data_IF_317960293362
#
_entry.id   IF_317960293362
#
_cell.length_a   1.000
_cell.length_b   1.000
_cell.length_c   1.000
_cell.angle_alpha   90.00
_cell.angle_beta   90.00
_cell.angle_gamma   90.00
#
_symmetry.space_group_name_H-M   'P 1'
#
loop_
_entity.id
_entity.type
_entity.pdbx_description
1 polymer ?
#
# COMPACT_ATOMS: atom_id res chain seq x y z
N UNK A 1 -28.92 7.82 61.49
CA UNK A 1 -29.04 6.30 61.24
C UNK A 1 -30.12 6.76 59.95
N UNK A 2 -29.97 6.79 58.45
CA UNK A 2 -29.19 6.31 57.99
C UNK A 2 -28.81 7.25 56.29
N UNK A 3 -27.55 6.85 56.05
CA UNK A 3 -26.94 7.79 54.92
C UNK A 3 -27.37 6.86 53.87
N UNK A 4 -28.52 7.19 53.15
CA UNK A 4 -28.83 7.10 51.44
C UNK A 4 -28.49 7.97 50.50
N UNK A 5 -27.09 8.45 50.64
CA UNK A 5 -26.68 8.68 49.86
C UNK A 5 -26.42 7.99 48.23
N UNK A 6 -27.18 8.56 47.03
CA UNK A 6 -26.78 8.60 45.82
C UNK A 6 -25.96 7.21 45.33
N UNK A 7 -26.74 6.29 44.58
CA UNK A 7 -26.09 5.52 44.19
C UNK A 7 -26.96 5.12 42.82
N UNK A 8 -26.24 5.93 41.60
CA UNK A 8 -26.88 6.09 40.05
C UNK A 8 -25.27 5.54 39.31
N UNK A 9 -24.60 4.72 39.49
CA UNK A 9 -23.50 4.25 38.15
C UNK A 9 -24.40 3.88 37.04
N UNK A 10 -24.37 5.08 36.22
CA UNK A 10 -23.30 5.05 35.28
C UNK A 10 -23.92 3.88 33.99
N UNK A 11 -24.78 3.73 33.52
CA UNK A 11 -25.24 3.17 32.43
C UNK A 11 -24.12 3.52 30.79
N UNK A 12 -23.20 2.98 31.09
CA UNK A 12 -22.12 3.41 29.61
C UNK A 12 -22.62 2.21 28.75
N UNK A 13 -23.09 3.18 27.63
CA UNK A 13 -23.19 3.07 26.20
C UNK A 13 -21.88 2.54 25.66
N UNK A 14 -21.71 1.11 25.52
CA UNK A 14 -21.18 0.98 24.63
C UNK A 14 -21.68 0.22 23.38
N UNK A 15 -21.43 1.69 22.81
CA UNK A 15 -21.83 1.81 21.27
C UNK A 15 -21.11 2.59 20.42
N UNK A 16 -19.89 1.84 19.87
CA UNK A 16 -19.10 2.46 18.60
C UNK A 16 -18.25 1.22 18.16
N UNK A 17 -19.03 0.03 17.61
CA UNK A 17 -18.10 -0.39 16.83
C UNK A 17 -19.64 -1.46 16.07
N UNK A 18 -19.63 -0.72 15.39
CA UNK A 18 -20.75 -1.85 14.14
C UNK A 18 -19.91 -2.27 13.05
N UNK A 19 -19.92 -3.23 12.14
CA UNK A 19 -19.36 -3.35 11.24
C UNK A 19 -19.47 -2.42 9.84
N UNK A 20 -19.91 -1.34 9.97
CA UNK A 20 -20.66 -0.20 8.74
C UNK A 20 -19.10 0.67 9.19
N UNK A 21 -18.15 0.48 9.04
CA UNK A 21 -16.98 1.01 8.31
C UNK A 21 -16.93 1.49 6.57
N UNK A 22 -17.63 2.29 6.21
CA UNK A 22 -17.65 2.38 4.26
C UNK A 22 -16.16 1.92 3.74
N UNK A 23 -16.53 1.00 2.78
CA UNK A 23 -14.78 0.63 2.24
C UNK A 23 -14.44 1.95 1.95
N UNK A 24 -12.94 1.64 2.23
CA UNK A 24 -12.25 2.39 1.91
C UNK A 24 -12.53 3.55 0.73
N UNK A 25 -12.50 4.17 0.44
CA UNK A 25 -12.88 5.05 -0.85
C UNK A 25 -11.93 4.26 -1.87
N UNK A 26 -11.98 3.87 -2.96
CA UNK A 26 -10.86 3.32 -3.96
C UNK A 26 -10.22 4.40 -3.75
N UNK A 27 -8.94 3.86 -3.83
CA UNK A 27 -7.63 5.07 -4.31
C UNK A 27 -7.63 5.08 -5.96
N UNK A 28 -9.04 6.09 -6.53
CA UNK A 28 -9.16 6.48 -7.69
C UNK A 28 -7.82 7.28 -8.47
N UNK A 29 -6.57 6.44 -8.08
CA UNK A 29 -5.55 7.25 -8.70
C UNK A 29 -5.28 7.69 -10.36
N UNK A 30 -6.29 7.43 -11.17
CA UNK A 30 -6.82 7.48 -12.36
C UNK A 30 -6.08 8.54 -12.91
N UNK A 31 -5.96 9.98 -12.10
CA UNK A 31 -5.38 11.12 -12.75
C UNK A 31 -4.13 11.62 -12.32
N UNK A 32 -3.50 10.41 -11.21
CA UNK A 32 -2.26 10.89 -10.25
C UNK A 32 -0.92 10.55 -11.56
N UNK A 33 0.11 11.47 -11.14
CA UNK A 33 0.98 11.32 -12.06
C UNK A 33 1.55 9.79 -12.36
N UNK A 34 2.26 9.61 -13.44
CA UNK A 34 2.49 8.24 -14.52
C UNK A 34 4.03 8.21 -14.01
N UNK A 35 4.84 7.23 -14.19
CA UNK A 35 6.01 6.18 -14.05
C UNK A 35 5.89 5.39 -14.44
N UNK A 36 6.81 5.65 -15.63
CA UNK A 36 7.82 3.90 -16.10
C UNK A 36 8.58 3.55 -15.69
N UNK A 37 8.50 2.39 -15.23
CA UNK A 37 10.05 1.96 -14.64
C UNK A 37 10.33 0.62 -15.36
N UNK A 38 11.04 1.35 -16.48
CA UNK A 38 11.94 0.31 -17.66
C UNK A 38 13.07 -0.28 -17.64
N UNK A 39 13.08 -1.29 -18.20
CA UNK A 39 14.38 -2.46 -18.54
C UNK A 39 15.07 -3.09 -17.44
N UNK A 40 14.34 -3.15 -16.31
CA UNK A 40 14.15 -3.96 -15.23
C UNK A 40 14.04 -5.19 -14.88
N UNK A 41 14.88 -6.38 -14.40
CA UNK A 41 14.54 -7.84 -13.94
C UNK A 41 13.50 -7.45 -13.23
N UNK A 42 12.12 -8.11 -13.58
CA UNK A 42 10.64 -8.23 -12.67
C UNK A 42 10.54 -9.14 -12.16
N UNK A 43 10.63 -9.42 -10.60
CA UNK A 43 9.95 -10.69 -10.27
C UNK A 43 9.19 -10.39 -9.41
N UNK A 44 7.77 -10.53 -9.88
CA UNK A 44 6.16 -10.56 -9.40
C UNK A 44 5.91 -10.98 -8.08
N UNK A 45 6.78 -11.89 -7.53
CA UNK A 45 6.58 -12.84 -6.24
C UNK A 45 4.42 -13.93 -6.56
N UNK A 46 4.34 -13.56 -7.71
CA UNK A 46 3.05 -14.84 -8.38
C UNK A 46 3.54 -15.89 -8.41
N UNK A 47 4.50 -16.43 -8.75
CA UNK A 47 4.93 -17.81 -9.00
C UNK A 47 5.37 -17.55 -10.45
N UNK A 48 4.79 -16.74 -11.45
CA UNK A 48 4.99 -16.64 -12.90
C UNK A 48 6.07 -16.38 -13.20
N UNK A 49 6.87 -16.84 -14.55
CA UNK A 49 8.31 -16.46 -14.71
C UNK A 49 9.08 -15.08 -14.71
N UNK A 50 10.59 -14.90 -14.57
CA UNK A 50 11.29 -13.63 -14.20
C UNK A 50 10.52 -12.88 -15.61
N UNK A 51 10.66 -11.68 -15.46
CA UNK A 51 10.65 -11.13 -16.52
C UNK A 51 12.15 -10.00 -16.42
N UNK A 52 13.07 -11.09 -17.55
CA UNK A 52 14.46 -9.91 -17.62
C UNK A 52 14.90 -8.90 -18.52
N UNK A 53 14.08 -8.68 -19.06
CA UNK A 53 13.68 -7.12 -19.24
C UNK A 53 12.01 -6.69 -19.20
N UNK A 54 11.88 -6.07 -17.59
CA UNK A 54 10.44 -5.55 -18.20
C UNK A 54 10.03 -4.38 -17.77
N UNK A 55 9.06 -4.05 -18.05
CA UNK A 55 8.45 -2.98 -17.91
C UNK A 55 6.80 -2.38 -16.76
N UNK A 56 7.32 -1.60 -15.53
CA UNK A 56 5.66 -1.29 -14.90
C UNK A 56 5.63 0.11 -14.97
N UNK A 57 4.51 0.26 -15.08
CA UNK A 57 3.42 1.46 -15.58
C UNK A 57 2.91 1.52 -13.74
N UNK A 58 3.06 2.77 -13.75
CA UNK A 58 2.33 3.55 -12.23
C UNK A 58 1.63 4.82 -12.50
N UNK A 59 0.89 4.63 -11.75
CA UNK A 59 -0.42 6.15 -11.84
C UNK A 59 -0.78 5.97 -10.72
N UNK A 60 -0.08 7.07 -9.92
CA UNK A 60 -1.11 7.90 -8.91
C UNK A 60 -0.62 6.95 -7.37
N UNK A 61 0.58 5.70 -7.83
CA UNK A 61 0.77 4.74 -6.47
C UNK A 61 0.35 3.49 -6.98
N UNK A 62 -0.96 3.52 -7.74
CA UNK A 62 -1.36 2.50 -8.34
C UNK A 62 -0.42 1.51 -9.70
N UNK A 63 -0.16 0.29 -9.82
CA UNK A 63 0.57 -0.27 -10.92
C UNK A 63 -0.86 -0.53 -11.82
N UNK A 64 -0.45 0.23 -13.21
CA UNK A 64 -1.54 -0.39 -14.16
C UNK A 64 -0.95 -0.95 -15.19
N UNK A 65 -0.04 -1.29 -15.60
CA UNK A 65 0.37 -2.52 -16.39
C UNK A 65 1.95 -3.28 -15.74
N UNK A 66 2.22 -4.19 -16.04
CA UNK A 66 3.49 -5.04 -15.82
C UNK A 66 3.36 -5.98 -17.14
N UNK A 67 4.66 -6.30 -17.55
CA UNK A 67 5.02 -6.95 -18.51
C UNK A 67 6.37 -6.66 -19.46
N UNK A 68 6.81 -7.70 -20.55
CA UNK A 68 8.05 -7.38 -21.03
C UNK A 68 8.19 -6.03 -21.60
N UNK A 69 8.79 -5.07 -21.63
CA UNK A 69 9.35 -3.75 -21.87
C UNK A 69 8.75 -3.42 -23.39
N UNK A 70 8.69 -4.66 -24.15
CA UNK A 70 8.36 -4.51 -25.52
C UNK A 70 6.64 -4.72 -25.58
N UNK A 71 6.27 -5.32 -24.35
CA UNK A 71 4.84 -5.22 -24.46
C UNK A 71 4.40 -3.84 -24.11
N UNK A 72 4.39 -3.31 -23.04
CA UNK A 72 4.01 -2.12 -22.02
C UNK A 72 4.09 -0.93 -23.11
N UNK A 73 3.11 -0.37 -23.39
CA UNK A 73 2.91 0.71 -24.17
C UNK A 73 3.19 2.01 -22.79
N UNK A 74 4.09 2.56 -23.28
CA UNK A 74 4.72 3.49 -22.21
C UNK A 74 4.02 5.28 -22.50
N UNK A 75 3.11 5.70 -22.27
CA UNK A 75 3.08 7.25 -22.47
C UNK A 75 4.06 8.12 -22.55
N UNK A 76 3.29 8.67 -23.45
CA UNK A 76 4.99 9.92 -23.47
C UNK A 76 5.15 10.60 -22.87
N UNK A 77 4.09 11.06 -21.33
CA UNK A 77 4.19 12.52 -20.40
C UNK A 77 4.39 11.40 -19.50
N UNK A 78 4.96 9.92 -18.90
CA UNK A 78 4.97 9.16 -17.85
C UNK A 78 6.80 10.05 -17.61
N UNK A 79 6.94 9.90 -16.32
CA UNK A 79 8.44 9.88 -16.21
C UNK A 79 8.85 8.79 -16.34
N UNK A 80 9.99 8.55 -16.76
CA UNK A 80 10.87 7.40 -17.09
C UNK A 80 11.92 7.20 -16.30
N UNK A 81 11.78 5.88 -15.46
CA UNK A 81 13.01 5.75 -15.18
C UNK A 81 14.09 4.23 -15.47
N UNK A 82 14.71 4.54 -16.04
CA UNK A 82 15.93 3.15 -17.09
C UNK A 82 16.14 2.27 -15.24
N UNK A 83 15.92 1.23 -15.14
CA UNK A 83 16.93 -0.12 -14.23
C UNK A 83 17.39 -1.14 -15.10
N UNK A 84 18.08 -0.72 -16.21
CA UNK A 84 18.78 -1.48 -16.73
C UNK A 84 19.88 -2.29 -15.40
N UNK A 85 20.03 -3.69 -15.59
CA UNK A 85 20.93 -4.45 -14.58
C UNK A 85 20.32 -4.35 -12.95
N UNK A 86 19.10 -3.59 -13.04
CA UNK A 86 18.50 -3.68 -11.19
C UNK A 86 17.72 -4.53 -11.41
N UNK A 87 17.16 -4.70 -10.02
CA UNK A 87 15.67 -5.82 -10.11
C UNK A 87 14.28 -4.86 -9.44
N UNK A 88 13.59 -5.15 -10.06
CA UNK A 88 11.81 -4.51 -9.42
C UNK A 88 11.85 -5.90 -8.68
N UNK A 89 11.12 -6.18 -7.62
CA UNK A 89 10.99 -7.06 -6.42
C UNK A 89 9.10 -6.23 -5.65
N UNK A 90 8.12 -7.27 -5.89
CA UNK A 90 7.38 -6.63 -4.81
C UNK A 90 7.87 -5.82 -3.11
N UNK A 91 7.15 -4.90 -2.70
CA UNK A 91 7.79 -4.37 -1.29
C UNK A 91 7.43 -5.41 -0.76
N UNK A 92 8.40 -5.76 0.72
CA UNK A 92 8.49 -6.01 1.27
C UNK A 92 7.76 -6.35 2.87
N UNK A 93 6.74 -6.95 3.01
CA UNK A 93 5.64 -7.27 4.00
C UNK A 93 6.37 -7.86 5.00
N UNK A 94 6.31 -6.95 6.23
CA UNK A 94 6.13 -7.34 7.32
C UNK A 94 5.08 -7.74 8.56
N UNK A 95 4.72 -9.03 8.54
CA UNK A 95 3.07 -9.27 9.02
C UNK A 95 3.45 -9.45 10.76
N UNK A 96 4.59 -9.50 11.29
CA UNK A 96 4.68 -9.52 12.74
C UNK A 96 5.93 -8.80 12.82
N UNK A 97 5.54 -7.10 13.31
CA UNK A 97 6.57 -6.31 14.10
C UNK A 97 6.53 -5.82 14.90
N UNK A 98 7.23 -5.20 16.14
CA UNK A 98 7.14 -4.82 17.42
C UNK A 98 7.05 -3.69 16.75
N UNK A 99 6.39 -2.52 17.03
CA UNK A 99 7.01 -1.03 16.85
C UNK A 99 6.43 0.02 18.04
N UNK A 100 8.21 0.22 18.59
CA UNK A 100 7.86 0.23 20.06
C UNK A 100 9.35 -0.20 20.83
N UNK A 101 10.08 0.43 21.50
CA UNK A 101 11.74 -0.16 21.80
C UNK A 101 12.17 -0.66 21.49
N UNK A 102 12.61 0.08 19.80
CA UNK A 102 13.55 -0.14 19.26
C UNK A 102 13.82 1.53 18.45
N UNK A 103 15.54 1.34 18.50
CA UNK A 103 16.11 2.51 18.11
C UNK A 103 15.23 3.66 16.78
N UNK A 104 14.92 4.31 16.32
CA UNK A 104 14.49 4.68 15.15
C UNK A 104 12.97 5.15 14.69
N UNK A 105 12.04 4.77 15.09
CA UNK A 105 10.28 4.75 15.03
C UNK A 105 10.26 5.84 16.03
N UNK A 106 10.34 7.04 16.20
CA UNK A 106 9.91 8.21 16.47
C UNK A 106 8.28 8.89 16.00
N UNK A 107 7.48 8.61 16.60
CA UNK A 107 6.27 9.55 15.70
C UNK A 107 5.23 8.33 15.39
N UNK A 108 4.62 7.82 16.11
CA UNK A 108 2.97 7.62 15.15
C UNK A 108 2.01 8.40 15.46
#
# INVERSE_FOLDING_TARGET
>A
MDRLRRLAPLLLVLSACGPDAPPAPPLTDADGPLRALQHGRIWTGTGAPLLEDGTVLVRGGRIVAVGPAASVEVPADAETVDLEGRWVVPGFINAHGHVGDVLGLEGG
#
